data_IF_443142240935
#
_entry.id   IF_443142240935
#
_cell.length_a   1.000
_cell.length_b   1.000
_cell.length_c   1.000
_cell.angle_alpha   90.00
_cell.angle_beta   90.00
_cell.angle_gamma   90.00
#
_symmetry.space_group_name_H-M   'P 1'
#
loop_
_entity.id
_entity.type
_entity.pdbx_description
1 polymer ?
#
# COMPACT_ATOMS: atom_id res chain seq x y z
N UNK A 1 -25.94 -21.90 63.64
CA UNK A 1 -27.20 -20.62 63.52
C UNK A 1 -28.90 -21.44 63.30
N UNK A 2 -29.38 -20.92 63.99
CA UNK A 2 -30.45 -21.48 64.23
C UNK A 2 -31.53 -21.54 63.26
N UNK A 3 -32.19 -22.98 62.71
CA UNK A 3 -33.33 -23.24 62.13
C UNK A 3 -34.36 -23.43 62.89
N UNK A 4 -35.61 -22.05 62.13
CA UNK A 4 -36.43 -21.95 62.97
C UNK A 4 -37.87 -22.20 61.91
N UNK A 5 -37.79 -23.37 61.75
CA UNK A 5 -39.08 -23.39 61.03
C UNK A 5 -40.83 -22.69 61.76
N UNK A 6 -41.10 -22.09 60.97
CA UNK A 6 -42.62 -22.33 61.52
C UNK A 6 -43.56 -23.18 61.55
N UNK A 7 -44.23 -23.59 62.47
CA UNK A 7 -45.14 -24.86 62.74
C UNK A 7 -46.47 -24.49 61.94
N UNK A 8 -46.74 -25.05 60.82
CA UNK A 8 -48.27 -24.68 60.14
C UNK A 8 -49.51 -25.61 60.78
N UNK A 9 -50.41 -24.76 61.34
CA UNK A 9 -51.54 -25.47 61.48
C UNK A 9 -52.19 -25.87 60.67
N UNK A 10 -52.42 -27.38 60.96
CA UNK A 10 -53.43 -28.30 60.30
C UNK A 10 -54.58 -28.15 60.54
N UNK A 11 -54.85 -27.52 60.02
CA UNK A 11 -56.49 -27.16 59.32
C UNK A 11 -57.05 -28.39 58.55
N UNK A 12 -57.74 -29.44 58.97
CA UNK A 12 -58.56 -30.22 58.24
C UNK A 12 -60.37 -29.69 58.40
N UNK A 13 -60.63 -29.55 57.06
CA UNK A 13 -61.64 -29.08 57.12
C UNK A 13 -62.06 -29.00 55.52
N UNK A 14 -62.43 -29.74 54.66
CA UNK A 14 -62.90 -29.35 53.34
C UNK A 14 -64.10 -29.04 53.45
N UNK A 15 -64.95 -27.64 53.55
CA UNK A 15 -66.00 -27.38 53.69
C UNK A 15 -66.16 -27.58 51.55
N UNK A 16 -67.34 -28.31 51.20
CA UNK A 16 -67.62 -27.59 50.06
C UNK A 16 -68.09 -25.96 49.17
N UNK A 17 -66.81 -25.90 48.55
CA UNK A 17 -67.10 -24.24 48.08
C UNK A 17 -68.43 -24.74 46.69
N UNK A 18 -68.99 -24.47 46.60
CA UNK A 18 -70.17 -24.48 46.05
C UNK A 18 -71.87 -25.09 45.79
N UNK A 19 -72.35 -24.57 46.80
CA UNK A 19 -73.57 -23.88 46.21
C UNK A 19 -74.22 -22.94 47.19
N UNK A 20 -73.99 -21.40 46.96
CA UNK A 20 -75.03 -20.57 47.49
C UNK A 20 -75.20 -19.38 46.60
N UNK A 21 -75.26 -19.83 45.41
CA UNK A 21 -75.00 -18.58 43.98
C UNK A 21 -76.88 -17.55 44.08
N UNK A 22 -76.96 -17.30 45.58
CA UNK A 22 -77.43 -15.96 45.29
C UNK A 22 -77.40 -14.72 46.40
N UNK A 23 -75.76 -14.81 45.92
CA UNK A 23 -75.75 -12.97 46.29
C UNK A 23 -75.66 -11.77 45.45
N UNK A 24 -76.89 -10.49 45.81
CA UNK A 24 -77.11 -9.78 45.33
C UNK A 24 -75.98 -9.60 44.40
N UNK A 25 -75.87 -8.81 43.18
CA UNK A 25 -74.61 -7.96 42.32
C UNK A 25 -73.70 -6.86 43.54
N UNK A 26 -72.79 -6.50 43.63
CA UNK A 26 -71.77 -5.23 44.43
C UNK A 26 -72.56 -4.12 43.44
N UNK A 27 -72.78 -3.33 44.01
CA UNK A 27 -72.62 -2.00 43.85
C UNK A 27 -71.34 -1.16 43.82
N UNK A 28 -71.38 0.02 43.52
CA UNK A 28 -69.82 0.51 43.59
C UNK A 28 -69.68 1.25 45.18
N UNK A 29 -70.95 1.49 46.08
CA UNK A 29 -70.73 1.37 47.50
C UNK A 29 -70.13 0.26 48.44
N UNK A 30 -70.31 -0.95 47.55
CA UNK A 30 -70.08 -1.77 48.53
C UNK A 30 -68.68 -2.03 48.66
N UNK A 31 -67.75 -1.79 47.68
CA UNK A 31 -66.27 -1.36 48.06
C UNK A 31 -65.87 -0.49 49.21
N UNK A 32 -65.19 -1.31 49.88
CA UNK A 32 -64.54 -1.07 51.34
C UNK A 32 -65.36 -1.70 51.98
N UNK A 33 -66.77 -2.13 52.43
CA UNK A 33 -67.71 -2.90 53.15
C UNK A 33 -67.66 -4.14 52.82
N UNK A 34 -67.54 -4.57 51.74
CA UNK A 34 -67.87 -6.01 51.45
C UNK A 34 -66.23 -6.26 50.24
N UNK A 35 -64.83 -6.67 51.11
CA UNK A 35 -64.01 -7.44 50.55
C UNK A 35 -63.84 -8.40 50.14
N UNK A 36 -63.01 -9.15 49.16
CA UNK A 36 -62.79 -10.46 48.46
C UNK A 36 -61.81 -10.48 49.81
N UNK A 37 -61.76 -12.33 49.76
CA UNK A 37 -61.47 -13.29 51.12
C UNK A 37 -59.66 -13.02 50.48
N UNK A 38 -58.87 -12.89 51.42
CA UNK A 38 -57.76 -12.88 51.97
C UNK A 38 -57.06 -13.77 51.00
N UNK A 39 -57.77 -15.21 51.09
CA UNK A 39 -56.90 -16.44 50.16
C UNK A 39 -56.99 -16.05 48.32
N UNK A 40 -57.92 -15.37 47.98
CA UNK A 40 -58.14 -15.26 46.96
C UNK A 40 -57.13 -13.86 46.60
N UNK A 41 -57.09 -12.80 47.12
CA UNK A 41 -56.07 -11.89 47.19
C UNK A 41 -54.42 -12.13 47.51
N UNK A 42 -54.54 -13.45 48.56
CA UNK A 42 -52.72 -13.49 48.15
C UNK A 42 -52.69 -14.60 46.75
N UNK A 43 -53.41 -15.16 46.63
CA UNK A 43 -53.13 -15.56 45.43
C UNK A 43 -53.01 -15.49 44.34
N UNK A 44 -53.77 -14.05 43.74
CA UNK A 44 -53.46 -13.31 42.96
C UNK A 44 -51.77 -12.38 42.91
N UNK A 45 -51.88 -11.98 44.25
CA UNK A 45 -50.85 -10.56 44.54
C UNK A 45 -49.51 -12.15 44.47
N UNK A 46 -49.41 -13.68 44.81
CA UNK A 46 -48.19 -14.48 43.99
C UNK A 46 -48.19 -14.36 42.89
N UNK A 47 -49.31 -14.41 42.14
CA UNK A 47 -49.92 -15.43 40.76
C UNK A 47 -49.17 -13.95 39.85
N UNK A 48 -49.41 -12.41 40.47
CA UNK A 48 -48.72 -11.16 39.60
C UNK A 48 -47.24 -11.19 39.83
N UNK A 49 -46.87 -11.22 41.34
CA UNK A 49 -45.60 -11.39 41.59
C UNK A 49 -44.46 -12.45 40.67
N UNK A 50 -45.26 -13.02 40.62
CA UNK A 50 -44.27 -14.70 39.72
C UNK A 50 -44.54 -13.92 38.37
N UNK A 51 -45.67 -13.63 38.33
CA UNK A 51 -45.26 -12.76 36.12
C UNK A 51 -44.80 -11.66 36.52
N UNK A 52 -44.46 -10.79 36.96
CA UNK A 52 -43.39 -9.80 36.63
C UNK A 52 -42.18 -10.38 37.20
N UNK A 53 -41.98 -11.02 38.19
CA UNK A 53 -40.37 -11.83 38.46
C UNK A 53 -39.90 -12.73 36.94
N UNK A 54 -40.88 -13.28 36.41
CA UNK A 54 -40.72 -14.12 35.05
C UNK A 54 -40.17 -12.95 34.05
N UNK A 55 -41.05 -11.86 33.84
CA UNK A 55 -40.76 -11.05 32.77
C UNK A 55 -39.49 -10.32 33.20
N UNK A 56 -39.27 -9.77 34.39
CA UNK A 56 -38.20 -9.22 34.50
C UNK A 56 -36.62 -9.82 34.18
N UNK A 57 -36.75 -11.50 34.92
CA UNK A 57 -35.65 -12.40 34.57
C UNK A 57 -35.83 -12.35 32.85
N UNK A 58 -36.33 -12.27 32.26
CA UNK A 58 -36.35 -12.37 30.74
C UNK A 58 -36.06 -11.25 30.15
N UNK A 59 -36.05 -9.82 30.56
CA UNK A 59 -35.13 -8.96 30.09
C UNK A 59 -34.09 -8.61 30.77
N UNK A 60 -33.87 -9.11 31.97
CA UNK A 60 -32.05 -9.09 32.12
C UNK A 60 -31.63 -10.11 31.22
N UNK A 61 -31.87 -10.89 31.04
CA UNK A 61 -31.64 -12.38 30.42
C UNK A 61 -30.68 -11.79 28.82
N UNK A 62 -32.37 -11.59 28.52
CA UNK A 62 -31.86 -10.74 27.35
C UNK A 62 -31.07 -9.70 26.88
N UNK A 63 -31.26 -8.52 28.05
CA UNK A 63 -30.56 -7.63 27.94
C UNK A 63 -28.66 -7.97 27.93
N UNK A 64 -28.03 -8.92 29.11
CA UNK A 64 -26.94 -9.69 29.17
C UNK A 64 -26.82 -10.11 28.06
N UNK A 65 -27.17 -10.88 27.05
CA UNK A 65 -27.21 -11.71 25.50
C UNK A 65 -26.56 -10.36 24.62
N UNK A 66 -27.09 -9.46 24.41
CA UNK A 66 -26.98 -8.20 23.72
C UNK A 66 -25.73 -7.59 24.02
N UNK A 67 -25.34 -7.14 25.53
CA UNK A 67 -24.17 -7.02 26.10
C UNK A 67 -22.98 -7.96 25.64
N UNK A 68 -23.12 -9.25 25.66
CA UNK A 68 -22.37 -9.94 25.88
C UNK A 68 -22.00 -10.27 24.01
N UNK A 69 -22.81 -10.00 23.53
CA UNK A 69 -22.62 -9.91 21.83
C UNK A 69 -22.39 -8.56 21.28
N UNK A 70 -22.02 -7.35 21.62
CA UNK A 70 -21.62 -6.12 21.76
C UNK A 70 -20.06 -6.15 21.94
N UNK A 71 -19.52 -7.10 23.06
CA UNK A 71 -18.25 -6.99 23.80
C UNK A 71 -17.71 -7.88 22.12
N UNK A 72 -17.99 -9.21 22.35
CA UNK A 72 -17.76 -9.83 21.07
C UNK A 72 -17.18 -9.17 19.61
N UNK A 73 -18.88 -8.68 19.31
CA UNK A 73 -18.37 -7.51 17.96
C UNK A 73 -17.43 -6.60 17.80
N UNK A 74 -17.29 -5.76 18.91
CA UNK A 74 -16.26 -4.81 19.28
C UNK A 74 -14.89 -5.77 19.27
N UNK A 75 -14.59 -6.97 20.28
CA UNK A 75 -13.81 -7.27 19.97
C UNK A 75 -12.94 -8.26 18.55
N UNK A 76 -13.79 -8.65 17.95
CA UNK A 76 -13.94 -8.68 16.74
C UNK A 76 -13.38 -7.75 15.63
N UNK A 77 -14.10 -6.46 15.55
CA UNK A 77 -13.87 -5.05 14.99
C UNK A 77 -12.21 -4.99 15.40
N UNK A 78 -11.81 -5.16 16.34
CA UNK A 78 -10.37 -4.25 17.32
C UNK A 78 -9.82 -5.43 15.91
N UNK A 79 -9.78 -6.76 16.00
CA UNK A 79 -9.03 -7.77 15.32
C UNK A 79 -8.68 -7.49 14.01
N UNK A 80 -9.85 -7.29 13.32
CA UNK A 80 -9.85 -6.70 11.86
C UNK A 80 -9.13 -5.95 11.63
N UNK A 81 -9.81 -4.60 12.25
CA UNK A 81 -8.77 -3.25 12.22
C UNK A 81 -7.32 -2.91 12.56
N UNK A 82 -6.95 -3.83 13.07
CA UNK A 82 -5.28 -4.31 13.69
C UNK A 82 -4.69 -5.20 12.29
N UNK A 83 -5.60 -5.90 12.08
CA UNK A 83 -4.81 -6.87 11.32
C UNK A 83 -5.07 -5.44 9.83
N UNK A 84 -5.97 -5.20 9.15
CA UNK A 84 -5.71 -4.33 8.44
C UNK A 84 -4.65 -3.35 8.77
N UNK A 85 -4.60 -2.42 9.47
CA UNK A 85 -3.41 -1.68 9.40
C UNK A 85 -2.18 -2.13 9.42
N UNK A 86 -1.99 -3.27 10.12
CA UNK A 86 -0.76 -4.36 9.48
C UNK A 86 -0.19 -4.09 7.97
N UNK A 87 -1.65 -4.46 7.08
CA UNK A 87 -1.13 -4.74 5.94
C UNK A 87 -1.04 -3.42 5.02
N UNK A 88 -2.17 -2.37 5.14
CA UNK A 88 -1.68 -1.17 5.14
C UNK A 88 -0.28 -0.87 5.06
N UNK A 89 0.28 -0.86 6.46
CA UNK A 89 1.19 -0.08 6.91
C UNK A 89 2.42 -0.58 5.98
N UNK A 90 2.09 -1.85 6.08
CA UNK A 90 3.56 -2.45 5.17
C UNK A 90 3.19 -2.45 3.58
N UNK A 91 2.12 -2.26 3.09
CA UNK A 91 1.87 -1.45 1.34
C UNK A 91 2.91 -0.22 2.03
N UNK A 92 2.39 0.79 2.38
CA UNK A 92 2.78 2.43 2.30
C UNK A 92 4.51 2.41 2.46
N UNK A 93 5.22 1.29 3.08
CA UNK A 93 6.38 0.93 3.34
C UNK A 93 7.11 0.61 1.92
N UNK A 94 6.37 -0.60 1.56
CA UNK A 94 7.03 -1.49 0.21
C UNK A 94 6.43 -0.32 -1.13
N UNK A 95 5.96 0.43 -1.23
CA UNK A 95 5.77 1.62 -2.33
C UNK A 95 6.73 2.42 -2.04
N UNK A 96 6.93 3.02 -0.69
CA UNK A 96 8.16 3.84 -0.54
C UNK A 96 9.39 3.43 -1.30
N UNK A 97 9.66 2.28 -0.41
CA UNK A 97 10.86 1.62 -0.75
C UNK A 97 10.97 1.36 -2.28
N UNK A 98 9.96 0.85 -3.07
CA UNK A 98 9.97 0.54 -4.50
C UNK A 98 10.06 2.22 -5.40
N UNK A 99 10.10 3.33 -4.64
CA UNK A 99 9.86 4.47 -5.15
C UNK A 99 11.43 5.39 -5.11
N UNK A 100 12.12 4.71 -3.74
CA UNK A 100 13.30 5.34 -3.96
C UNK A 100 14.15 4.30 -4.45
N UNK A 101 13.99 3.18 -4.81
CA UNK A 101 15.01 2.42 -5.84
C UNK A 101 14.69 3.04 -6.86
N UNK A 102 13.69 2.92 -7.68
CA UNK A 102 13.34 3.58 -8.60
C UNK A 102 14.21 4.63 -9.27
N UNK A 103 14.26 6.03 -8.26
CA UNK A 103 14.79 7.33 -8.48
C UNK A 103 16.01 7.17 -8.47
N UNK A 104 16.20 6.14 -7.83
CA UNK A 104 18.26 5.73 -7.47
C UNK A 104 18.54 5.10 -9.29
N UNK A 105 17.80 4.11 -9.63
CA UNK A 105 17.93 3.23 -10.99
C UNK A 105 17.85 4.50 -11.78
N UNK A 106 17.21 5.83 -12.00
CA UNK A 106 16.79 6.99 -12.84
C UNK A 106 18.03 7.47 -12.53
N UNK A 107 18.60 7.88 -12.30
CA UNK A 107 19.34 8.36 -11.57
C UNK A 107 20.86 7.59 -12.19
N UNK A 108 21.47 6.44 -11.71
CA UNK A 108 22.24 5.87 -12.44
C UNK A 108 22.01 5.36 -13.77
N UNK A 109 21.02 5.41 -14.57
CA UNK A 109 20.58 4.99 -15.59
C UNK A 109 21.57 6.51 -16.58
N UNK A 110 21.00 7.99 -15.97
CA UNK A 110 21.09 8.99 -16.50
C UNK A 110 22.65 9.37 -16.37
N UNK A 111 23.26 8.71 -15.43
CA UNK A 111 24.50 9.35 -15.44
C UNK A 111 25.44 8.30 -16.26
N UNK A 112 24.89 6.81 -16.60
CA UNK A 112 25.55 6.21 -17.35
C UNK A 112 25.70 6.45 -18.97
N UNK A 113 24.49 7.49 -19.18
CA UNK A 113 23.54 7.86 -20.21
C UNK A 113 24.74 8.86 -20.64
N UNK A 114 25.16 9.96 -19.87
CA UNK A 114 25.93 10.91 -20.04
C UNK A 114 27.72 10.13 -20.36
N UNK A 115 27.55 9.42 -19.60
CA UNK A 115 29.47 8.87 -19.31
C UNK A 115 29.46 7.89 -20.83
N UNK A 116 28.50 7.10 -21.31
CA UNK A 116 28.98 6.54 -22.80
C UNK A 116 28.25 7.24 -23.89
N UNK A 117 27.75 8.12 -23.91
CA UNK A 117 27.44 9.53 -24.65
C UNK A 117 28.79 9.93 -25.21
N UNK A 118 29.26 10.82 -23.78
CA UNK A 118 30.82 11.22 -24.03
C UNK A 118 31.90 10.26 -24.50
N UNK A 119 31.99 9.01 -24.73
CA UNK A 119 32.59 7.80 -24.44
C UNK A 119 32.81 7.49 -26.47
N UNK A 120 31.17 8.04 -26.84
CA UNK A 120 31.24 7.44 -28.14
C UNK A 120 31.54 8.95 -28.79
N UNK A 121 31.85 10.04 -28.22
CA UNK A 121 32.18 11.20 -28.55
C UNK A 121 33.47 11.24 -29.17
N UNK A 122 34.36 11.10 -27.92
CA UNK A 122 35.56 10.52 -28.10
C UNK A 122 36.01 9.34 -29.18
N UNK A 123 35.27 8.47 -29.25
CA UNK A 123 35.79 7.47 -30.16
C UNK A 123 35.43 7.72 -31.97
N UNK A 124 34.38 8.74 -31.98
CA UNK A 124 34.39 9.44 -33.25
C UNK A 124 35.58 9.94 -33.27
N UNK A 125 35.79 11.10 -32.46
CA UNK A 125 36.82 11.92 -32.57
C UNK A 125 38.48 11.19 -33.11
N UNK A 126 38.64 10.16 -31.87
CA UNK A 126 39.96 9.37 -32.24
C UNK A 126 40.42 9.06 -33.95
N UNK A 127 38.83 8.18 -34.03
CA UNK A 127 38.43 7.72 -35.33
C UNK A 127 38.98 8.41 -36.66
N UNK A 128 38.67 9.43 -36.55
CA UNK A 128 38.88 10.93 -37.47
C UNK A 128 40.29 11.32 -37.03
N UNK A 129 40.87 11.30 -35.90
CA UNK A 129 42.20 11.41 -35.75
C UNK A 129 43.23 10.55 -36.45
N UNK A 130 43.03 8.93 -36.15
CA UNK A 130 43.83 7.97 -36.94
C UNK A 130 43.60 7.81 -38.03
N UNK A 131 42.21 7.86 -38.86
CA UNK A 131 42.62 8.21 -40.30
C UNK A 131 43.28 9.02 -40.77
N UNK A 132 43.40 10.35 -40.61
CA UNK A 132 44.30 11.24 -41.04
C UNK A 132 45.54 11.11 -40.93
N UNK A 133 46.14 10.50 -39.78
CA UNK A 133 47.58 10.08 -39.21
C UNK A 133 47.50 8.69 -40.45
N UNK A 134 47.29 8.17 -40.68
CA UNK A 134 47.36 6.88 -41.59
C UNK A 134 47.21 7.13 -43.18
N UNK A 135 46.62 8.19 -43.42
CA UNK A 135 46.65 8.96 -44.98
C UNK A 135 48.19 9.90 -44.78
N UNK A 136 48.05 10.68 -43.33
CA UNK A 136 49.35 11.00 -43.75
C UNK A 136 51.03 10.22 -44.11
N UNK A 137 50.41 9.13 -43.09
CA UNK A 137 51.84 8.16 -42.67
C UNK A 137 52.20 7.74 -43.80
N UNK A 138 51.24 7.39 -44.77
CA UNK A 138 51.07 6.41 -46.23
C UNK A 138 51.99 7.93 -47.32
N UNK A 139 51.54 9.01 -47.30
CA UNK A 139 52.03 9.87 -48.19
C UNK A 139 53.24 9.97 -47.71
N UNK A 140 53.68 10.33 -46.71
CA UNK A 140 55.49 10.57 -45.94
C UNK A 140 55.98 9.40 -46.40
N UNK A 141 55.52 8.04 -46.28
CA UNK A 141 56.29 6.48 -46.73
C UNK A 141 56.60 6.79 -48.61
N UNK A 142 55.25 6.92 -48.83
CA UNK A 142 55.70 6.74 -50.60
C UNK A 142 56.47 8.14 -51.51
N UNK A 143 56.51 9.62 -50.22
CA UNK A 143 57.51 10.74 -50.53
C UNK A 143 58.95 9.97 -50.17
N UNK A 144 59.37 9.24 -49.13
CA UNK A 144 60.55 8.70 -48.59
C UNK A 144 61.21 8.20 -49.84
N UNK A 145 60.22 7.11 -50.19
CA UNK A 145 60.31 6.00 -50.88
C UNK A 145 61.36 6.60 -52.46
N UNK A 146 60.16 7.31 -53.12
CA UNK A 146 60.52 8.73 -54.18
C UNK A 146 61.96 9.03 -54.19
N UNK A 147 62.43 9.85 -53.02
CA UNK A 147 63.08 10.68 -52.40
C UNK A 147 64.30 9.53 -52.05
N UNK A 148 64.86 8.18 -51.43
CA UNK A 148 65.31 6.88 -51.47
C UNK A 148 65.86 6.74 -52.86
N UNK A 149 65.11 6.49 -53.86
CA UNK A 149 65.15 6.28 -55.50
C UNK A 149 65.83 7.39 -56.07
N UNK A 150 65.22 8.71 -55.40
CA UNK A 150 66.03 9.78 -56.02
C UNK A 150 67.75 9.64 -56.14
N UNK A 151 68.11 9.38 -55.17
CA UNK A 151 69.90 9.28 -54.90
C UNK A 151 70.39 8.22 -55.67
N UNK A 152 69.81 7.34 -56.79
CA UNK A 152 70.28 6.06 -57.49
C UNK A 152 71.39 6.83 -58.44
N UNK A 153 70.68 8.41 -58.77
CA UNK A 153 71.79 8.97 -59.78
C UNK A 153 73.39 10.00 -59.25
N UNK A 154 73.07 10.04 -57.35
CA UNK A 154 73.57 11.13 -56.96
C UNK A 154 74.64 10.12 -55.69
N UNK A 155 74.52 9.29 -55.59
CA UNK A 155 74.92 8.48 -54.02
C UNK A 155 75.84 7.34 -54.67
N UNK A 156 76.87 7.02 -53.87
CA UNK A 156 78.31 5.82 -54.40
C UNK A 156 76.97 4.41 -54.52
N UNK A 157 75.96 4.22 -53.04
CA UNK A 157 74.71 3.10 -53.08
C UNK A 157 73.51 4.21 -52.52
N UNK A 158 72.54 3.47 -52.49
CA UNK A 158 71.04 3.52 -52.34
C UNK A 158 70.59 2.20 -51.51
N UNK A 159 69.75 2.49 -50.58
CA UNK A 159 68.95 1.75 -49.72
C UNK A 159 68.17 1.04 -50.32
N UNK A 160 67.50 -0.27 -50.63
CA UNK A 160 66.31 -0.90 -51.17
C UNK A 160 65.15 -0.30 -50.28
N UNK A 161 64.17 0.31 -50.28
CA UNK A 161 63.21 0.17 -49.96
C UNK A 161 62.15 0.45 -50.72
N UNK A 162 60.54 -0.06 -50.07
CA UNK A 162 59.91 -0.06 -50.82
C UNK A 162 58.12 -0.06 -49.75
N UNK A 163 57.73 0.63 -50.59
CA UNK A 163 56.05 0.69 -49.50
C UNK A 163 54.83 -0.55 -49.78
N UNK A 164 54.55 -0.56 -48.52
CA UNK A 164 53.86 -1.58 -48.22
C UNK A 164 52.43 -1.54 -48.47
N UNK A 165 52.02 -1.14 -49.90
CA UNK A 165 50.42 -0.54 -49.89
C UNK A 165 49.65 -1.39 -49.55
N UNK A 166 49.89 -2.76 -49.29
CA UNK A 166 49.03 -3.96 -49.20
C UNK A 166 48.26 -3.67 -47.78
N UNK A 167 49.71 -3.40 -46.81
CA UNK A 167 49.25 -3.28 -45.51
C UNK A 167 48.61 -2.00 -45.00
N UNK A 168 48.45 -0.64 -45.73
CA UNK A 168 47.64 0.51 -45.73
C UNK A 168 46.13 0.36 -46.47
N UNK A 169 45.90 -0.51 -47.70
CA UNK A 169 44.49 -1.01 -48.16
C UNK A 169 43.93 -1.83 -46.73
N UNK A 170 44.69 -2.62 -45.99
CA UNK A 170 43.88 -3.60 -44.74
C UNK A 170 43.87 -2.61 -44.09
N UNK A 171 44.44 -2.00 -43.81
CA UNK A 171 44.26 -1.16 -42.51
C UNK A 171 42.82 -0.08 -42.97
N UNK A 172 43.14 0.45 -44.16
CA UNK A 172 41.81 1.52 -44.32
C UNK A 172 40.65 0.64 -44.20
N UNK A 173 40.60 -0.91 -44.58
CA UNK A 173 39.29 -1.59 -44.72
C UNK A 173 38.81 -1.47 -43.50
N UNK A 174 39.70 -1.95 -42.28
CA UNK A 174 39.31 -1.92 -41.00
C UNK A 174 38.77 -1.01 -40.43
N UNK A 175 39.18 0.60 -40.71
CA UNK A 175 38.95 1.93 -40.30
C UNK A 175 37.46 1.76 -40.64
N UNK A 176 36.90 1.59 -42.09
CA UNK A 176 35.97 1.71 -42.88
C UNK A 176 34.89 0.45 -42.28
N UNK A 177 35.38 -0.31 -42.25
CA UNK A 177 34.20 -1.18 -40.91
C UNK A 177 33.86 -0.93 -39.49
N UNK A 178 35.09 -0.01 -38.87
CA UNK A 178 34.79 0.96 -37.56
C UNK A 178 33.44 1.33 -37.87
N UNK A 179 33.66 2.15 -38.47
CA UNK A 179 33.07 3.25 -38.79
C UNK A 179 31.77 3.48 -39.70
N UNK A 180 31.41 1.91 -39.79
CA UNK A 180 29.93 1.54 -40.37
C UNK A 180 29.47 0.49 -38.79
N UNK A 181 30.13 0.05 -37.42
CA UNK A 181 29.76 -0.04 -36.65
C UNK A 181 29.25 0.99 -36.09
N UNK A 182 30.12 2.07 -36.25
CA UNK A 182 29.41 3.59 -35.11
C UNK A 182 28.33 4.16 -35.48
N UNK A 183 28.23 3.79 -37.13
CA UNK A 183 26.95 4.63 -37.96
C UNK A 183 26.29 3.54 -37.53
N UNK A 184 26.16 2.10 -37.66
CA UNK A 184 25.09 1.50 -37.12
C UNK A 184 24.81 1.62 -35.48
N UNK A 185 25.49 2.29 -35.01
CA UNK A 185 24.76 2.37 -33.26
C UNK A 185 24.35 4.15 -33.08
N UNK A 186 24.63 4.47 -34.46
CA UNK A 186 23.58 6.03 -34.21
C UNK A 186 22.32 5.70 -35.03
N UNK A 187 21.95 5.04 -35.81
CA UNK A 187 20.88 4.85 -36.53
C UNK A 187 19.65 3.83 -35.68
N UNK A 188 20.45 3.62 -34.32
CA UNK A 188 19.04 2.96 -33.13
C UNK A 188 18.80 3.99 -32.68
N UNK A 189 17.24 3.73 -32.15
CA UNK A 189 16.08 4.73 -32.47
C UNK A 189 16.60 5.06 -31.03
N UNK A 190 16.80 6.91 -31.19
CA UNK A 190 17.52 7.50 -30.50
C UNK A 190 16.66 7.22 -28.44
N UNK A 191 17.21 6.77 -27.52
CA UNK A 191 16.51 6.11 -26.61
C UNK A 191 15.73 7.55 -26.25
N UNK A 192 15.08 7.80 -25.40
CA UNK A 192 13.90 9.14 -25.32
C UNK A 192 15.05 9.93 -24.15
N UNK A 193 14.55 11.18 -24.12
CA UNK A 193 15.37 12.14 -24.22
C UNK A 193 15.38 12.21 -22.32
N UNK A 194 14.33 11.95 -21.85
CA UNK A 194 14.03 11.73 -20.34
C UNK A 194 13.79 10.42 -20.09
N UNK A 195 14.76 9.55 -18.80
CA UNK A 195 14.31 8.88 -17.85
C UNK A 195 13.25 9.37 -17.19
N UNK A 196 11.61 8.61 -17.36
CA UNK A 196 10.23 8.93 -16.35
C UNK A 196 10.85 9.13 -15.14
N UNK A 197 10.48 9.71 -13.62
CA UNK A 197 10.66 9.73 -12.49
C UNK A 197 9.69 9.47 -12.04
N UNK A 198 9.91 8.52 -10.79
CA UNK A 198 8.39 7.94 -10.32
C UNK A 198 8.78 9.06 -9.08
N UNK A 199 7.25 9.26 -8.40
CA UNK A 199 7.09 10.39 -6.93
C UNK A 199 5.27 9.85 -6.38
N UNK A 200 5.79 9.74 -5.43
CA UNK A 200 4.76 9.97 -3.97
C UNK A 200 4.00 10.81 -3.94
N UNK A 201 2.83 10.88 -4.90
CA UNK A 201 1.79 12.20 -4.08
C UNK A 201 0.80 11.60 -2.96
N UNK A 202 0.82 12.57 -1.84
CA UNK A 202 -0.05 12.56 -1.32
C UNK A 202 -2.24 12.58 -1.75
N UNK A 203 -2.46 11.88 -1.26
CA UNK A 203 -4.16 11.78 -1.83
C UNK A 203 -4.90 11.98 -0.74
N UNK A 204 -6.07 13.27 -0.72
CA UNK A 204 -7.07 12.90 0.28
C UNK A 204 -7.76 12.34 0.10
N UNK A 205 -8.08 11.51 0.92
CA UNK A 205 -9.01 10.30 0.88
C UNK A 205 -10.17 10.08 1.69
N UNK A 206 -10.17 11.36 2.41
CA UNK A 206 -11.68 11.58 3.46
C UNK A 206 -12.60 11.30 3.05
N UNK A 207 -13.55 10.94 2.72
CA UNK A 207 -15.18 11.02 3.25
C UNK A 207 -15.31 11.65 4.87
N UNK A 208 -16.36 12.68 4.16
CA UNK A 208 -16.76 13.27 5.91
C UNK A 208 -17.05 12.45 6.86
N UNK A 209 -16.86 12.11 7.73
CA UNK A 209 -16.85 11.19 8.93
C UNK A 209 -18.30 11.81 9.58
N UNK A 210 -19.07 10.48 9.52
CA UNK A 210 -20.10 10.89 10.14
C UNK A 210 -20.18 11.64 11.73
N UNK A 211 -20.46 12.55 12.20
CA UNK A 211 -20.61 13.45 13.68
C UNK A 211 -21.03 11.95 14.58
N UNK A 212 -22.04 11.12 14.56
CA UNK A 212 -22.19 10.31 15.56
C UNK A 212 -21.03 9.22 15.96
N UNK A 213 -20.37 8.91 15.00
CA UNK A 213 -18.92 8.07 15.07
C UNK A 213 -17.96 8.40 16.32
N UNK A 214 -17.52 9.85 16.35
CA UNK A 214 -17.28 10.36 17.23
C UNK A 214 -17.42 10.84 18.74
N UNK A 215 -18.72 10.41 18.85
CA UNK A 215 -19.64 10.49 20.25
C UNK A 215 -19.62 9.58 21.10
N UNK A 216 -18.72 8.20 20.51
CA UNK A 216 -18.66 7.14 21.39
C UNK A 216 -17.08 6.86 21.72
N UNK A 217 -16.56 7.30 22.89
CA UNK A 217 -15.52 7.13 23.29
C UNK A 217 -14.31 5.91 23.43
N UNK A 218 -15.27 4.85 23.05
CA UNK A 218 -14.39 3.82 23.22
C UNK A 218 -14.19 3.09 21.23
N UNK A 219 -14.97 3.71 20.66
CA UNK A 219 -14.79 3.58 19.55
C UNK A 219 -13.63 4.61 18.66
N UNK A 220 -14.07 5.92 19.45
CA UNK A 220 -12.58 7.25 19.15
C UNK A 220 -11.67 6.88 19.50
N UNK A 221 -11.41 5.94 20.47
CA UNK A 221 -9.84 6.24 21.30
C UNK A 221 -9.47 4.39 20.28
N UNK A 222 -10.39 3.38 20.20
CA UNK A 222 -9.69 2.16 20.04
C UNK A 222 -9.84 1.90 18.79
N UNK A 223 -10.57 2.67 17.72
CA UNK A 223 -10.60 2.28 16.53
C UNK A 223 -10.45 3.23 15.43
N UNK A 224 -10.73 4.74 15.69
CA UNK A 224 -11.08 5.98 14.45
C UNK A 224 -9.40 6.42 14.78
N UNK A 225 -8.95 6.87 15.12
CA UNK A 225 -6.94 6.98 15.96
C UNK A 225 -6.47 5.85 14.45
N UNK A 226 -6.54 5.07 14.29
CA UNK A 226 -5.76 3.94 13.81
C UNK A 226 -5.30 3.88 12.47
N UNK A 227 -5.68 4.65 12.16
CA UNK A 227 -5.55 5.22 10.08
C UNK A 227 -4.46 6.71 9.95
N UNK A 228 -5.13 7.42 11.44
CA UNK A 228 -4.72 8.76 11.00
C UNK A 228 -3.43 9.27 10.48
N UNK A 229 -2.57 8.36 11.20
CA UNK A 229 -0.87 8.58 11.17
C UNK A 229 -0.51 8.02 9.39
N UNK A 230 -1.58 7.22 9.04
CA UNK A 230 -1.09 6.44 7.77
C UNK A 230 -2.05 7.52 6.41
N UNK A 231 -0.99 8.57 6.14
CA UNK A 231 -1.23 9.32 5.00
C UNK A 231 -1.56 8.30 3.49
N UNK A 232 -2.62 8.43 2.76
CA UNK A 232 -2.59 7.94 1.63
C UNK A 232 -1.85 8.11 0.43
N UNK A 233 -1.39 7.67 -0.38
CA UNK A 233 -0.41 8.16 -1.38
C UNK A 233 -0.80 7.75 -2.65
N UNK A 234 -0.34 7.86 -3.80
CA UNK A 234 -0.79 7.76 -5.34
C UNK A 234 0.73 7.61 -5.51
N UNK A 235 1.02 6.73 -6.40
CA UNK A 235 2.27 6.46 -7.41
C UNK A 235 2.06 7.77 -8.91
N UNK A 236 2.93 8.51 -9.12
CA UNK A 236 2.85 9.03 -9.99
C UNK A 236 3.85 9.39 -10.89
N UNK A 237 3.93 9.45 -12.13
CA UNK A 237 5.40 9.12 -13.46
C UNK A 237 4.89 10.85 -13.87
N UNK A 238 6.16 11.18 -13.19
CA UNK A 238 6.27 12.95 -13.62
C UNK A 238 7.34 12.85 -14.80
N UNK A 239 6.87 13.27 -15.63
CA UNK A 239 7.13 14.06 -17.05
C UNK A 239 8.61 15.12 -16.30
N UNK A 240 9.41 15.01 -16.30
CA UNK A 240 10.43 16.27 -16.12
C UNK A 240 10.34 17.77 -16.79
N UNK A 241 9.90 18.32 -16.00
CA UNK A 241 9.72 20.10 -16.72
C UNK A 241 11.13 20.46 -17.06
N UNK A 242 11.28 21.23 -18.34
CA UNK A 242 12.22 21.45 -19.26
C UNK A 242 13.24 22.22 -18.24
N UNK A 243 12.85 22.41 -17.10
CA UNK A 243 13.01 24.26 -16.23
C UNK A 243 14.70 22.75 -15.41
N UNK A 244 14.92 21.70 -14.94
CA UNK A 244 15.78 21.07 -14.70
C UNK A 244 16.84 21.03 -15.17
N UNK A 245 17.04 21.37 -16.71
CA UNK A 245 17.81 20.90 -17.37
C UNK A 245 19.39 21.62 -17.55
N UNK A 246 19.38 22.70 -16.65
CA UNK A 246 20.52 23.48 -16.44
C UNK A 246 21.48 23.44 -15.57
#
# INVERSE_FOLDING_TARGET
MADSHPVRPQHSGIKAVGDTRRAALCSDDDWVSKCPSGCRLQGLISQMESKAERKLRKVCTTAKMYEDAAEKSMATMTRVYGYNRRVIANALVSERTFVERAQGLAGNLTSLRKRSSRMSRKLVELHGIVRKQMEDLYRTEVDVDMKLRACHGSCQAVLPFSVDDLGYQTLQMDMDEMERALNQRRKAAPPPEHIPRIKLQPVDVSPARSAECKSIPTVWRELLTQFEDLGANRVVLEALDPAELD
#
